data_IF_406694323627
#
_entry.id   IF_406694323627
#
_cell.length_a   1.000
_cell.length_b   1.000
_cell.length_c   1.000
_cell.angle_alpha   90.00
_cell.angle_beta   90.00
_cell.angle_gamma   90.00
#
_symmetry.space_group_name_H-M   'P 1'
#
loop_
_entity.id
_entity.type
_entity.pdbx_description
1 polymer ?
#
# COMPACT_ATOMS: atom_id res chain seq x y z
N UNK A 1 73.98 -85.75 -43.75
CA UNK A 1 72.84 -85.72 -43.91
C UNK A 1 72.11 -85.07 -42.32
N UNK A 2 72.30 -83.72 -42.28
CA UNK A 2 71.95 -83.17 -40.93
C UNK A 2 71.25 -81.41 -40.93
N UNK A 3 71.14 -81.15 -42.22
CA UNK A 3 70.74 -79.65 -42.49
C UNK A 3 69.24 -79.79 -43.20
N UNK A 4 68.40 -80.95 -43.55
CA UNK A 4 66.63 -80.36 -43.37
C UNK A 4 65.97 -80.43 -42.75
N UNK A 5 65.89 -80.41 -41.61
CA UNK A 5 65.00 -80.13 -40.28
C UNK A 5 65.52 -79.08 -39.35
N UNK A 6 66.11 -77.99 -39.75
CA UNK A 6 65.92 -76.72 -39.48
C UNK A 6 65.27 -75.78 -40.04
N UNK A 7 65.11 -75.56 -41.26
CA UNK A 7 64.00 -74.94 -42.00
C UNK A 7 62.28 -74.93 -41.38
N UNK A 8 61.54 -75.83 -41.38
CA UNK A 8 60.54 -76.02 -40.78
C UNK A 8 60.31 -75.03 -39.46
N UNK A 9 61.50 -75.19 -38.62
CA UNK A 9 61.48 -74.87 -36.84
C UNK A 9 61.57 -73.17 -37.23
N UNK A 10 62.54 -72.71 -38.14
CA UNK A 10 62.64 -71.10 -38.61
C UNK A 10 61.04 -70.73 -38.99
N UNK A 11 60.90 -71.61 -39.92
CA UNK A 11 59.30 -70.98 -40.23
C UNK A 11 58.00 -70.44 -39.35
N UNK A 12 58.30 -71.79 -37.78
CA UNK A 12 57.50 -71.60 -37.04
C UNK A 12 57.38 -70.55 -36.62
N UNK A 13 58.76 -70.44 -36.00
CA UNK A 13 59.44 -69.20 -35.39
C UNK A 13 59.10 -67.88 -36.17
N UNK A 14 59.38 -67.65 -36.90
CA UNK A 14 59.07 -66.42 -37.72
C UNK A 14 57.52 -66.27 -37.78
N UNK A 15 56.74 -67.19 -38.05
CA UNK A 15 55.19 -66.82 -37.75
C UNK A 15 54.61 -67.08 -36.70
N UNK A 16 55.37 -67.25 -35.65
CA UNK A 16 54.58 -67.24 -33.84
C UNK A 16 55.40 -65.90 -33.40
N UNK A 17 56.43 -65.11 -34.18
CA UNK A 17 56.50 -63.32 -33.92
C UNK A 17 56.23 -62.81 -34.47
N UNK A 18 55.14 -62.80 -35.94
CA UNK A 18 54.72 -62.51 -36.74
C UNK A 18 53.15 -62.24 -35.70
N UNK A 19 52.78 -63.48 -35.38
CA UNK A 19 51.66 -63.28 -34.47
C UNK A 19 52.06 -62.71 -33.65
N UNK A 20 53.00 -62.72 -32.63
CA UNK A 20 53.47 -61.83 -31.53
C UNK A 20 53.04 -60.67 -31.67
N UNK A 21 53.74 -60.36 -32.69
CA UNK A 21 53.63 -58.58 -33.33
C UNK A 21 52.49 -58.57 -33.57
N UNK A 22 51.79 -58.96 -34.42
CA UNK A 22 50.67 -58.45 -34.54
C UNK A 22 49.35 -58.21 -33.09
N UNK A 23 49.27 -59.21 -32.50
CA UNK A 23 48.82 -59.18 -30.91
C UNK A 23 49.47 -58.49 -30.40
N UNK A 24 50.77 -57.76 -30.38
CA UNK A 24 51.66 -56.71 -29.63
C UNK A 24 50.53 -55.78 -30.19
N UNK A 25 50.75 -55.53 -31.39
CA UNK A 25 50.57 -54.32 -32.51
C UNK A 25 49.02 -53.78 -32.40
N UNK A 26 48.14 -55.19 -32.31
CA UNK A 26 47.13 -54.70 -32.50
C UNK A 26 45.90 -54.54 -30.89
N UNK A 27 46.97 -54.93 -29.83
CA UNK A 27 46.59 -54.30 -28.57
C UNK A 27 47.37 -53.10 -28.29
N UNK A 28 48.29 -52.85 -28.70
CA UNK A 28 48.53 -51.55 -28.59
C UNK A 28 47.66 -50.32 -29.05
N UNK A 29 47.21 -50.55 -30.15
CA UNK A 29 46.64 -49.50 -30.91
C UNK A 29 44.95 -49.21 -30.53
N UNK A 30 44.39 -50.03 -29.49
CA UNK A 30 43.43 -49.70 -29.31
C UNK A 30 43.20 -48.90 -27.74
N UNK A 31 43.55 -47.41 -28.12
CA UNK A 31 43.01 -46.19 -27.23
C UNK A 31 42.05 -46.28 -27.33
N UNK A 32 41.31 -46.58 -25.48
CA UNK A 32 40.07 -46.58 -25.35
C UNK A 32 39.81 -45.14 -25.40
N UNK A 33 38.96 -44.80 -26.27
CA UNK A 33 38.61 -43.25 -26.62
C UNK A 33 38.04 -42.69 -25.91
N UNK A 34 38.48 -43.08 -23.90
CA UNK A 34 37.96 -42.73 -22.94
C UNK A 34 38.98 -41.30 -22.90
N UNK A 35 38.84 -40.01 -22.49
CA UNK A 35 39.63 -38.72 -21.96
C UNK A 35 39.52 -39.28 -20.61
N UNK A 36 40.90 -39.00 -20.13
CA UNK A 36 40.94 -39.14 -18.85
C UNK A 36 41.72 -38.14 -18.29
N UNK A 37 41.11 -37.47 -16.84
CA UNK A 37 41.68 -36.48 -16.44
C UNK A 37 41.67 -35.98 -15.27
N UNK A 38 42.50 -35.37 -14.73
CA UNK A 38 41.99 -35.08 -13.31
C UNK A 38 41.97 -33.34 -12.68
N UNK A 39 41.38 -33.63 -11.38
CA UNK A 39 40.82 -32.28 -11.45
C UNK A 39 41.05 -31.85 -9.63
N UNK A 40 40.10 -31.50 -9.42
CA UNK A 40 39.61 -30.64 -7.82
C UNK A 40 38.01 -30.62 -7.42
N UNK A 41 37.99 -31.38 -6.24
CA UNK A 41 36.08 -30.87 -6.09
C UNK A 41 35.99 -29.74 -5.56
N UNK A 42 34.83 -28.61 -6.46
CA UNK A 42 34.65 -27.55 -6.54
C UNK A 42 33.14 -27.90 -5.82
N UNK A 43 32.51 -26.87 -4.99
CA UNK A 43 31.51 -26.33 -4.72
C UNK A 43 31.12 -24.94 -4.93
N UNK A 44 29.76 -24.45 -4.65
CA UNK A 44 29.02 -23.18 -4.12
C UNK A 44 29.17 -23.26 -3.18
N UNK A 45 29.83 -21.76 -2.87
CA UNK A 45 30.53 -21.24 -1.08
C UNK A 45 29.92 -19.99 -1.53
N UNK A 46 29.42 -19.45 -0.06
CA UNK A 46 28.25 -17.80 0.08
C UNK A 46 28.83 -17.80 1.22
N UNK A 47 29.33 -16.58 0.88
CA UNK A 47 29.91 -15.76 2.20
C UNK A 47 28.59 -15.01 2.87
N UNK A 48 28.60 -15.20 4.15
CA UNK A 48 27.13 -15.18 4.77
C UNK A 48 27.60 -13.73 5.71
N UNK A 49 27.10 -12.84 5.27
CA UNK A 49 27.02 -11.34 5.98
C UNK A 49 25.76 -10.41 6.47
N UNK A 50 25.71 -9.62 7.36
CA UNK A 50 24.82 -8.69 7.87
C UNK A 50 24.65 -7.83 6.73
N UNK A 51 23.09 -7.41 6.85
CA UNK A 51 23.16 -5.90 6.30
C UNK A 51 22.87 -4.67 6.71
N UNK A 52 23.13 -4.84 7.96
CA UNK A 52 23.58 -4.00 9.07
C UNK A 52 24.33 -3.75 9.53
N UNK A 53 25.11 -2.49 10.15
CA UNK A 53 26.40 -2.50 10.86
C UNK A 53 26.02 -2.68 12.32
N UNK A 54 26.65 -3.19 13.04
CA UNK A 54 26.54 -3.59 14.82
C UNK A 54 27.77 -4.70 15.50
N UNK A 55 27.45 -4.94 16.11
CA UNK A 55 28.40 -5.88 17.30
C UNK A 55 27.64 -7.18 16.78
N UNK A 56 28.77 -8.19 16.84
CA UNK A 56 28.08 -9.80 16.80
C UNK A 56 27.37 -10.44 18.26
N UNK A 57 26.26 -10.00 18.55
CA UNK A 57 25.68 -10.68 19.73
C UNK A 57 26.48 -11.84 20.05
N UNK A 58 25.64 -12.99 19.23
CA UNK A 58 25.98 -14.39 19.15
C UNK A 58 26.42 -15.25 17.75
N UNK A 59 26.99 -16.31 17.99
CA UNK A 59 27.26 -17.36 17.06
C UNK A 59 26.59 -18.47 17.28
N UNK A 60 25.74 -19.24 16.67
CA UNK A 60 25.16 -20.18 17.30
C UNK A 60 25.78 -21.35 16.24
N UNK A 61 26.84 -21.37 15.41
CA UNK A 61 27.34 -21.95 14.52
C UNK A 61 28.62 -22.11 14.92
N UNK A 62 29.77 -22.68 14.43
CA UNK A 62 31.18 -22.79 14.21
C UNK A 62 31.46 -23.86 13.22
N UNK A 63 32.74 -23.64 12.83
CA UNK A 63 33.79 -24.41 11.36
C UNK A 63 32.98 -25.78 11.57
N UNK A 64 32.66 -26.35 10.27
CA UNK A 64 32.07 -27.68 9.89
C UNK A 64 30.93 -27.99 10.83
N UNK A 65 29.84 -27.46 11.32
CA UNK A 65 28.56 -27.51 11.73
C UNK A 65 27.65 -27.81 10.34
N UNK A 66 26.96 -28.35 10.17
CA UNK A 66 26.02 -28.94 9.23
C UNK A 66 24.71 -28.02 10.00
N UNK A 67 24.25 -26.57 8.83
CA UNK A 67 23.10 -25.78 8.45
C UNK A 67 22.20 -26.34 7.91
N UNK A 68 20.93 -26.43 8.11
CA UNK A 68 19.59 -26.45 7.51
C UNK A 68 19.26 -24.95 6.90
N UNK A 69 18.60 -24.85 5.68
CA UNK A 69 17.93 -23.81 5.69
C UNK A 69 16.82 -22.91 6.17
N UNK A 70 17.11 -22.04 6.83
CA UNK A 70 16.51 -21.23 7.54
C UNK A 70 16.71 -20.97 9.19
N UNK A 71 18.12 -22.13 9.43
CA UNK A 71 18.51 -22.46 10.45
C UNK A 71 19.34 -20.90 11.04
N UNK A 72 19.21 -20.54 12.02
CA UNK A 72 19.32 -19.80 12.51
C UNK A 72 21.28 -18.95 12.83
N UNK A 73 21.97 -18.38 12.24
CA UNK A 73 23.77 -18.35 12.28
C UNK A 73 24.10 -17.79 13.01
N UNK A 74 23.91 -16.31 12.99
CA UNK A 74 24.19 -15.17 13.85
C UNK A 74 23.18 -14.48 14.25
N UNK A 75 23.35 -13.49 15.24
CA UNK A 75 22.66 -12.31 15.98
C UNK A 75 23.72 -11.25 15.96
N UNK A 76 23.17 -10.00 15.64
CA UNK A 76 23.58 -8.82 16.44
C UNK A 76 23.05 -8.35 17.43
N UNK A 77 23.44 -7.20 18.13
CA UNK A 77 23.12 -6.94 19.42
C UNK A 77 21.93 -6.07 19.08
N UNK A 78 20.70 -6.64 19.47
CA UNK A 78 19.34 -5.91 19.36
C UNK A 78 18.96 -4.94 19.77
N UNK A 79 19.45 -4.68 20.94
CA UNK A 79 19.06 -3.93 22.28
C UNK A 79 18.54 -2.16 21.29
N UNK A 80 19.66 -1.48 20.73
CA UNK A 80 19.43 -0.32 20.11
C UNK A 80 17.80 -0.22 19.17
N UNK A 81 17.76 -1.73 18.15
CA UNK A 81 17.56 -1.88 17.14
C UNK A 81 15.94 -2.10 17.30
N UNK A 82 15.68 -2.51 18.44
CA UNK A 82 14.63 -3.11 19.41
C UNK A 82 13.88 -1.51 19.31
N UNK A 83 14.67 -0.90 20.20
CA UNK A 83 14.27 0.50 20.92
C UNK A 83 13.79 1.75 19.96
N UNK A 84 14.29 1.29 18.78
CA UNK A 84 14.00 2.35 17.57
C UNK A 84 12.53 1.80 16.97
N UNK A 85 12.57 0.52 17.35
CA UNK A 85 11.23 -0.31 16.16
C UNK A 85 10.15 0.23 17.14
N UNK A 86 10.18 0.38 18.92
CA UNK A 86 9.50 0.70 19.79
C UNK A 86 9.16 2.07 19.48
N UNK A 87 10.47 3.50 19.70
CA UNK A 87 9.87 4.01 19.17
C UNK A 87 9.30 4.64 18.11
N UNK A 88 9.49 4.29 16.65
CA UNK A 88 8.56 4.11 15.38
C UNK A 88 6.84 3.94 15.93
N UNK A 89 7.10 2.78 16.38
CA UNK A 89 5.31 2.29 17.45
C UNK A 89 4.60 3.18 18.11
N UNK A 90 5.15 4.00 18.80
CA UNK A 90 4.50 4.87 19.88
C UNK A 90 4.61 6.13 19.17
N UNK A 91 5.45 6.51 18.03
CA UNK A 91 5.15 7.64 17.64
C UNK A 91 3.82 7.44 16.31
N UNK A 92 3.59 6.13 15.75
CA UNK A 92 2.15 6.02 15.02
C UNK A 92 1.32 5.81 15.73
N UNK A 93 1.11 5.13 16.76
CA UNK A 93 0.09 5.05 17.78
C UNK A 93 -0.46 6.40 18.25
N UNK A 94 0.66 7.31 18.66
CA UNK A 94 0.41 8.80 18.66
C UNK A 94 -0.27 9.47 18.09
N UNK A 95 0.09 9.32 16.36
CA UNK A 95 -0.54 10.16 15.20
C UNK A 95 -2.12 9.56 14.85
N UNK A 96 -1.73 8.21 15.15
CA UNK A 96 -3.09 7.33 14.81
C UNK A 96 -4.41 7.91 16.31
N UNK A 97 -3.83 7.94 17.42
CA UNK A 97 -4.60 8.72 17.92
C UNK A 97 -5.50 10.43 18.12
N UNK A 98 -4.46 10.62 17.05
CA UNK A 98 -4.73 12.26 17.04
C UNK A 98 -5.29 12.17 15.89
N UNK A 99 -5.41 11.49 14.79
CA UNK A 99 -6.40 11.48 13.82
C UNK A 99 -7.16 11.31 14.18
N UNK A 100 -7.89 9.76 15.03
CA UNK A 100 -9.30 9.52 15.80
C UNK A 100 -9.99 11.11 16.52
N UNK A 101 -9.07 11.65 17.28
CA UNK A 101 -9.64 12.60 17.95
C UNK A 101 -10.25 13.43 16.85
N UNK A 102 -9.51 14.11 15.78
CA UNK A 102 -9.78 15.04 14.93
C UNK A 102 -10.90 14.52 14.06
N UNK A 103 -10.97 13.22 13.74
CA UNK A 103 -12.11 12.79 12.87
C UNK A 103 -13.60 12.80 13.74
N UNK A 104 -13.21 12.89 14.86
CA UNK A 104 -14.61 12.33 15.97
C UNK A 104 -14.79 13.84 16.39
N UNK A 105 -13.69 14.94 16.27
CA UNK A 105 -13.67 16.44 16.96
C UNK A 105 -14.85 16.89 15.05
N UNK A 106 -14.45 16.85 13.62
CA UNK A 106 -15.20 17.03 12.59
C UNK A 106 -16.19 16.30 12.75
N UNK A 107 -17.01 15.13 13.32
CA UNK A 107 -18.03 14.77 13.50
C UNK A 107 -19.28 15.44 14.35
N UNK A 108 -18.92 15.63 15.46
CA UNK A 108 -19.58 16.71 16.70
C UNK A 108 -19.75 18.34 15.63
N UNK A 109 -18.47 18.32 15.11
CA UNK A 109 -18.96 19.68 14.80
C UNK A 109 -19.86 19.74 13.53
N UNK A 110 -19.74 18.65 12.46
CA UNK A 110 -20.76 18.56 11.27
C UNK A 110 -21.95 18.46 11.70
N UNK A 111 -22.38 17.68 13.21
CA UNK A 111 -23.99 17.46 13.59
C UNK A 111 -24.49 18.81 14.36
N UNK A 112 -23.11 19.56 14.91
CA UNK A 112 -23.50 21.18 15.44
C UNK A 112 -23.84 21.63 14.48
N UNK A 113 -23.37 22.08 13.27
CA UNK A 113 -23.81 22.98 12.05
C UNK A 113 -25.05 22.59 11.39
N UNK A 114 -25.05 21.39 11.40
CA UNK A 114 -26.24 20.94 10.55
C UNK A 114 -27.77 21.30 11.35
N UNK A 115 -27.36 20.86 12.70
CA UNK A 115 -28.36 21.69 13.68
C UNK A 115 -28.88 22.75 13.67
N UNK A 116 -27.90 23.93 13.38
CA UNK A 116 -27.70 25.68 13.62
C UNK A 116 -28.37 26.25 12.07
N UNK A 117 -27.80 25.83 10.98
CA UNK A 117 -28.31 25.32 9.56
C UNK A 117 -29.84 24.57 9.53
N UNK A 118 -30.37 24.11 10.04
CA UNK A 118 -31.45 23.64 10.27
C UNK A 118 -32.57 24.98 11.30
N UNK A 119 -31.91 25.33 12.15
CA UNK A 119 -33.11 25.98 13.14
C UNK A 119 -33.05 27.40 12.60
N UNK A 120 -31.72 28.00 11.61
CA UNK A 120 -31.87 29.44 10.73
C UNK A 120 -32.01 29.04 9.84
N UNK A 121 -32.81 27.65 9.02
CA UNK A 121 -33.53 27.55 7.76
C UNK A 121 -35.02 28.08 8.40
N UNK A 122 -35.83 27.47 9.02
CA UNK A 122 -36.96 27.07 10.10
C UNK A 122 -36.93 29.09 10.87
N UNK A 123 -36.51 29.58 10.97
CA UNK A 123 -36.64 30.75 11.07
C UNK A 123 -36.79 31.72 10.22
N UNK A 124 -36.20 31.66 8.69
CA UNK A 124 -36.20 32.43 7.52
C UNK A 124 -37.81 31.48 7.68
N UNK A 125 -37.83 30.53 7.27
CA UNK A 125 -39.25 30.19 6.38
C UNK A 125 -40.26 30.48 7.57
N UNK A 126 -39.80 31.03 9.02
CA UNK A 126 -41.21 31.49 9.49
C UNK A 126 -41.49 32.66 9.27
N UNK A 127 -40.42 33.44 9.31
CA UNK A 127 -39.89 35.10 9.18
C UNK A 127 -40.49 35.83 7.94
N UNK A 128 -40.33 34.48 6.64
CA UNK A 128 -41.15 35.21 5.31
C UNK A 128 -42.59 34.32 5.61
N UNK A 129 -43.32 33.77 6.45
CA UNK A 129 -44.65 33.32 6.49
C UNK A 129 -45.40 34.43 6.65
N UNK A 130 -44.89 35.20 7.69
CA UNK A 130 -45.19 36.36 8.84
C UNK A 130 -45.11 37.60 7.88
N UNK A 131 -43.71 37.73 7.06
CA UNK A 131 -43.97 38.71 6.12
C UNK A 131 -44.97 38.79 4.93
N UNK A 132 -45.09 37.42 4.62
CA UNK A 132 -46.42 37.32 3.35
C UNK A 132 -47.96 37.57 4.02
N UNK A 133 -47.77 37.17 5.53
CA UNK A 133 -49.37 37.48 5.92
C UNK A 133 -49.87 38.83 6.23
N UNK A 134 -48.10 39.81 6.37
CA UNK A 134 -48.14 41.06 6.84
C UNK A 134 -48.61 41.79 4.95
N UNK A 135 -48.25 41.37 4.28
CA UNK A 135 -47.95 41.54 3.18
C UNK A 135 -49.36 41.62 1.80
N UNK A 136 -50.04 40.69 2.29
CA UNK A 136 -51.21 40.14 1.89
C UNK A 136 -52.18 40.78 2.74
N UNK A 137 -52.41 41.45 3.59
CA UNK A 137 -53.21 42.05 4.53
C UNK A 137 -54.29 41.17 5.17
N UNK A 138 -55.43 42.39 5.10
CA UNK A 138 -56.85 41.67 5.90
C UNK A 138 -57.16 40.76 4.85
N UNK A 139 -57.66 39.89 5.24
CA UNK A 139 -58.54 38.50 4.27
C UNK A 139 -59.76 38.94 3.50
N UNK A 140 -60.14 38.23 2.50
CA UNK A 140 -61.25 38.82 2.20
C UNK A 140 -62.71 38.67 3.06
N UNK A 141 -62.67 37.73 3.33
CA UNK A 141 -64.05 37.82 4.71
C UNK A 141 -64.01 39.09 5.44
N UNK A 142 -62.96 38.91 5.62
CA UNK A 142 -62.61 40.41 7.16
C UNK A 142 -63.37 41.56 6.16
N UNK A 143 -62.52 41.59 4.54
CA UNK A 143 -63.12 43.04 3.80
C UNK A 143 -64.63 42.72 3.52
N UNK A 144 -65.15 41.68 3.11
CA UNK A 144 -66.42 41.34 2.92
C UNK A 144 -67.63 41.65 4.49
N UNK A 145 -66.99 41.28 5.78
CA UNK A 145 -67.69 41.62 6.71
C UNK A 145 -67.80 42.71 7.43
N UNK A 146 -66.78 43.70 7.30
CA UNK A 146 -66.60 45.28 7.17
C UNK A 146 -67.31 45.88 6.41
N UNK A 147 -67.49 45.19 5.03
CA UNK A 147 -67.87 45.80 4.29
C UNK A 147 -69.83 45.83 4.80
N UNK A 148 -70.15 44.85 5.08
CA UNK A 148 -71.60 44.47 4.82
C UNK A 148 -71.53 45.05 6.40
N UNK A 149 -71.00 45.20 7.23
CA UNK A 149 -71.53 46.17 8.70
C UNK A 149 -71.71 47.93 7.90
N UNK A 150 -71.02 47.70 7.01
CA UNK A 150 -71.10 49.52 6.67
C UNK A 150 -72.07 49.39 5.62
N UNK A 151 -72.46 48.87 5.13
CA UNK A 151 -73.48 48.73 3.89
C UNK A 151 -75.04 48.77 4.28
N UNK A 152 -74.96 48.40 6.13
CA UNK A 152 -76.27 48.13 6.60
C UNK A 152 -75.97 49.32 7.57
N UNK A 153 -75.07 49.96 7.94
CA UNK A 153 -74.90 51.11 8.74
C UNK A 153 -75.79 52.39 7.93
N UNK A 154 -75.07 52.62 6.50
CA UNK A 154 -75.53 53.17 5.18
C UNK A 154 -76.94 52.95 4.99
N UNK A 155 -77.26 52.41 5.05
CA UNK A 155 -78.68 52.07 4.83
C UNK A 155 -79.71 52.66 5.93
N UNK A 156 -79.47 52.39 7.11
CA UNK A 156 -80.01 52.99 8.34
C UNK A 156 -80.10 54.10 8.53
N UNK A 157 -78.77 54.56 7.93
CA UNK A 157 -78.99 56.47 7.81
C UNK A 157 -79.36 56.77 6.42
N UNK A 158 -79.68 56.59 5.39
CA UNK A 158 -80.13 56.69 4.23
C UNK A 158 -81.57 56.83 4.92
N UNK A 159 -82.25 55.55 6.02
CA UNK A 159 -83.59 55.59 6.15
C UNK A 159 -84.01 56.70 7.18
N UNK A 160 -82.90 57.11 8.16
CA UNK A 160 -83.16 57.95 9.33
C UNK A 160 -83.50 59.46 8.58
N UNK A 161 -82.23 59.73 7.61
CA UNK A 161 -82.13 60.88 6.63
C UNK A 161 -83.59 61.30 5.77
N UNK A 162 -83.96 60.27 5.11
CA UNK A 162 -85.71 60.53 4.51
C UNK A 162 -86.44 60.70 5.86
N UNK A 163 -86.30 60.23 6.63
CA UNK A 163 -87.56 60.21 7.69
C UNK A 163 -87.36 61.75 8.26
N UNK A 164 -86.35 62.35 8.77
CA UNK A 164 -85.55 63.65 9.25
C UNK A 164 -85.93 64.93 7.88
N UNK A 165 -86.14 64.34 7.20
CA UNK A 165 -86.40 65.26 5.88
C UNK A 165 -87.82 65.08 5.84
N UNK A 166 -88.31 64.50 6.00
CA UNK A 166 -90.17 64.24 6.29
C UNK A 166 -90.56 64.92 7.32
N UNK A 167 -89.63 64.94 8.65
CA UNK A 167 -90.48 65.21 9.72
C UNK A 167 -90.14 67.32 9.80
N UNK A 168 -88.66 67.39 8.87
CA UNK A 168 -88.41 68.72 8.96
C UNK A 168 -89.30 69.65 7.91
N UNK A 169 -90.22 68.97 7.29
CA UNK A 169 -91.52 69.41 6.00
C UNK A 169 -92.40 69.62 7.16
N UNK A 170 -92.55 68.93 7.58
CA UNK A 170 -94.04 68.72 8.78
C UNK A 170 -94.30 70.35 9.34
N UNK A 171 -92.59 70.06 10.43
CA UNK A 171 -92.50 70.93 11.50
C UNK A 171 -92.70 72.33 10.70
N UNK A 172 -91.64 72.68 9.59
CA UNK A 172 -91.63 74.02 8.85
C UNK A 172 -93.44 74.32 8.37
N UNK A 173 -94.18 73.50 8.08
CA UNK A 173 -95.70 73.44 7.85
C UNK A 173 -96.28 73.70 9.34
N UNK A 174 -95.81 73.60 10.81
CA UNK A 174 -96.33 73.42 11.66
C UNK A 174 -97.55 72.06 11.95
N UNK A 175 -97.18 71.05 11.38
CA UNK A 175 -97.75 69.88 11.50
C UNK A 175 -97.43 69.35 12.49
N UNK A 176 -96.09 68.99 13.36
CA UNK A 176 -95.65 68.61 14.29
C UNK A 176 -95.01 69.43 15.18
N UNK A 177 -94.80 68.55 16.44
CA UNK A 177 -93.97 69.04 17.51
C UNK A 177 -92.78 69.34 17.92
N UNK A 178 -92.22 70.52 18.46
CA UNK A 178 -90.59 70.27 18.16
C UNK A 178 -90.05 69.06 18.69
N UNK A 179 -90.47 68.50 19.81
CA UNK A 179 -89.72 67.23 20.46
C UNK A 179 -90.08 65.97 19.41
N UNK A 180 -91.07 66.36 18.21
CA UNK A 180 -90.82 64.87 17.06
C UNK A 180 -89.74 65.17 16.10
N UNK A 181 -89.31 66.63 15.87
CA UNK A 181 -88.54 67.06 15.22
C UNK A 181 -87.42 66.65 15.49
N UNK A 182 -87.16 66.98 16.61
CA UNK A 182 -85.58 67.04 17.71
C UNK A 182 -85.58 65.23 17.99
N UNK A 183 -86.82 64.77 18.19
CA UNK A 183 -85.94 63.04 18.05
C UNK A 183 -85.62 62.70 16.87
N UNK A 184 -86.38 63.21 15.38
CA UNK A 184 -85.54 62.54 13.98
C UNK A 184 -84.68 62.91 13.80
N UNK A 185 -84.21 64.39 14.11
CA UNK A 185 -82.86 65.41 14.08
C UNK A 185 -81.37 64.12 15.16
N UNK A 186 -82.01 64.11 16.36
CA UNK A 186 -81.33 62.94 17.12
C UNK A 186 -80.63 61.89 16.23
N UNK A 187 -81.78 61.12 15.83
CA UNK A 187 -82.14 59.59 15.36
C UNK A 187 -80.96 59.74 14.10
N UNK A 188 -81.27 60.99 13.31
CA UNK A 188 -80.14 61.46 11.66
C UNK A 188 -79.25 61.17 12.15
N UNK A 189 -78.23 61.60 13.01
CA UNK A 189 -77.18 62.37 14.11
C UNK A 189 -76.33 61.43 14.44
N UNK A 190 -77.20 60.55 15.12
CA UNK A 190 -76.59 59.06 15.64
C UNK A 190 -76.21 58.33 14.99
N UNK A 191 -77.15 57.85 13.74
CA UNK A 191 -77.13 56.80 12.20
C UNK A 191 -76.23 56.98 11.71
N UNK A 192 -75.84 58.64 11.31
CA UNK A 192 -74.83 58.97 10.43
C UNK A 192 -73.44 59.11 10.97
N UNK A 193 -73.52 59.22 12.76
CA UNK A 193 -72.03 58.65 12.98
C UNK A 193 -71.72 57.23 13.55
N UNK A 194 -72.85 56.74 13.16
CA UNK A 194 -72.48 55.42 13.46
C UNK A 194 -72.30 54.96 11.95
N UNK A 195 -72.69 55.14 10.83
CA UNK A 195 -72.23 55.11 9.20
C UNK A 195 -70.90 55.99 9.11
N UNK A 196 -70.36 56.83 9.53
CA UNK A 196 -68.97 57.35 9.48
C UNK A 196 -67.89 56.67 10.28
N UNK A 197 -68.56 56.16 11.52
CA UNK A 197 -67.52 55.28 12.29
C UNK A 197 -67.60 53.88 11.27
N UNK A 198 -68.27 53.28 10.91
CA UNK A 198 -68.38 51.63 10.32
C UNK A 198 -67.53 51.93 8.67
N UNK A 199 -67.39 53.42 8.02
CA UNK A 199 -66.71 53.62 6.69
C UNK A 199 -65.36 53.58 7.43
N UNK A 200 -65.32 54.25 8.57
CA UNK A 200 -63.97 54.28 8.74
C UNK A 200 -63.14 53.16 9.16
N UNK A 201 -64.01 51.87 9.85
CA UNK A 201 -63.68 50.85 10.37
C UNK A 201 -63.29 49.50 8.79
N UNK A 202 -64.24 50.28 7.71
CA UNK A 202 -64.16 49.11 6.87
C UNK A 202 -62.28 49.61 6.00
N UNK A 203 -62.19 51.57 6.18
CA UNK A 203 -61.00 51.49 5.46
C UNK A 203 -59.82 51.05 6.55
N UNK A 204 -60.00 51.45 7.08
CA UNK A 204 -58.76 51.05 7.68
C UNK A 204 -58.69 49.10 7.55
N UNK A 205 -59.46 48.20 7.94
CA UNK A 205 -59.85 46.44 6.97
C UNK A 205 -58.62 46.66 5.53
N UNK A 206 -59.65 47.86 5.10
CA UNK A 206 -59.30 47.06 3.78
C UNK A 206 -57.62 47.61 3.15
N UNK A 207 -57.30 48.93 4.09
CA UNK A 207 -56.44 49.63 3.86
C UNK A 207 -54.89 47.93 4.39
N UNK A 208 -55.29 47.42 5.48
CA UNK A 208 -54.28 46.62 6.11
C UNK A 208 -53.54 46.99 7.05
N UNK A 209 -52.73 46.18 7.06
CA UNK A 209 -51.10 46.45 7.67
C UNK A 209 -50.75 48.11 7.17
N UNK A 210 -50.00 48.94 8.50
CA UNK A 210 -49.42 49.58 8.48
C UNK A 210 -48.25 49.86 7.44
N UNK A 211 -47.46 50.59 6.39
CA UNK A 211 -46.07 50.81 5.97
C UNK A 211 -45.07 50.14 6.80
N UNK A 212 -44.69 50.71 7.91
CA UNK A 212 -43.90 50.36 9.04
C UNK A 212 -43.99 49.31 9.69
N UNK A 213 -45.12 48.56 9.70
CA UNK A 213 -45.00 46.96 10.41
C UNK A 213 -44.73 45.66 8.88
N UNK A 214 -44.55 46.07 7.67
CA UNK A 214 -43.92 45.52 6.34
C UNK A 214 -43.06 45.60 6.37
N UNK A 215 -42.26 46.75 6.10
CA UNK A 215 -40.76 47.24 6.55
C UNK A 215 -40.15 46.33 7.90
N UNK A 216 -40.92 46.38 8.96
CA UNK A 216 -40.47 45.55 10.05
C UNK A 216 -40.36 43.89 9.34
N UNK A 217 -41.38 43.47 9.29
CA UNK A 217 -41.18 41.81 8.96
C UNK A 217 -40.66 42.23 7.60
N UNK A 218 -40.15 42.82 6.47
CA UNK A 218 -39.12 42.58 5.52
C UNK A 218 -37.58 42.74 6.25
N UNK A 219 -37.40 43.38 6.96
CA UNK A 219 -35.72 43.29 8.09
C UNK A 219 -36.05 42.29 8.79
N UNK A 220 -36.86 41.61 9.17
CA UNK A 220 -36.84 40.46 9.70
C UNK A 220 -36.50 39.49 9.36
N UNK A 221 -36.78 39.39 8.12
CA UNK A 221 -36.69 38.05 6.90
C UNK A 221 -35.56 38.29 6.30
N UNK A 222 -34.98 39.67 6.23
CA UNK A 222 -33.27 40.17 6.40
C UNK A 222 -32.63 39.48 7.21
N UNK A 223 -32.87 39.73 8.19
CA UNK A 223 -31.94 39.15 9.06
C UNK A 223 -32.05 37.84 9.43
N UNK A 224 -33.08 37.37 9.55
CA UNK A 224 -32.84 35.67 9.34
C UNK A 224 -32.51 35.39 8.01
N UNK A 225 -32.14 35.74 7.21
CA UNK A 225 -31.50 35.20 5.51
C UNK A 225 -30.22 35.27 5.72
N UNK A 226 -30.03 36.74 7.00
CA UNK A 226 -28.26 36.93 7.31
C UNK A 226 -27.94 35.99 8.40
N UNK A 227 -28.91 35.62 9.36
CA UNK A 227 -28.55 34.34 10.29
C UNK A 227 -28.09 32.80 9.36
N UNK A 228 -29.11 32.87 8.49
CA UNK A 228 -28.91 31.28 7.75
C UNK A 228 -27.15 31.35 6.87
N UNK A 229 -27.21 32.43 6.44
CA UNK A 229 -25.73 32.90 5.74
C UNK A 229 -24.81 32.86 6.71
N UNK A 230 -24.74 33.34 7.74
CA UNK A 230 -23.77 32.92 8.71
C UNK A 230 -23.52 31.02 9.37
N UNK A 231 -24.67 30.89 9.47
CA UNK A 231 -24.81 29.07 9.76
C UNK A 231 -23.98 28.38 8.31
N UNK A 232 -24.59 28.65 7.36
CA UNK A 232 -24.09 28.24 6.34
C UNK A 232 -21.91 28.11 5.76
N UNK A 233 -21.62 29.80 6.45
CA UNK A 233 -20.37 29.98 6.65
C UNK A 233 -19.53 29.10 7.34
N UNK A 234 -20.17 29.01 8.59
CA UNK A 234 -19.54 27.83 9.60
C UNK A 234 -19.20 26.08 8.64
N UNK A 235 -19.61 25.65 7.89
CA UNK A 235 -19.37 24.75 6.93
C UNK A 235 -17.74 24.86 6.29
N UNK A 236 -17.34 26.05 5.95
CA UNK A 236 -16.06 26.16 5.17
C UNK A 236 -14.72 26.03 6.84
N UNK A 237 -15.58 25.67 8.10
CA UNK A 237 -14.46 25.91 8.99
C UNK A 237 -14.14 24.15 8.78
N UNK A 238 -15.75 23.62 8.80
CA UNK A 238 -15.09 22.05 8.92
C UNK A 238 -14.47 21.56 7.11
N UNK A 239 -14.80 21.88 6.32
CA UNK A 239 -13.76 21.89 5.28
C UNK A 239 -12.22 21.73 5.30
N UNK A 240 -12.07 23.05 6.33
CA UNK A 240 -10.77 22.90 6.56
C UNK A 240 -10.19 22.07 7.84
N UNK A 241 -10.80 21.34 8.84
CA UNK A 241 -10.76 20.54 9.86
C UNK A 241 -10.51 19.25 8.77
N UNK A 242 -11.20 19.05 7.81
CA UNK A 242 -11.32 17.76 6.84
C UNK A 242 -9.77 18.04 5.91
N UNK A 243 -9.32 19.12 5.43
CA UNK A 243 -7.89 19.09 4.88
C UNK A 243 -6.94 18.64 6.32
N UNK A 244 -7.34 19.47 7.39
CA UNK A 244 -6.18 19.07 8.53
C UNK A 244 -5.91 17.80 8.87
N UNK A 245 -7.23 16.89 8.53
CA UNK A 245 -7.25 15.16 9.14
C UNK A 245 -6.74 14.88 7.55
N UNK A 246 -6.72 15.39 6.57
CA UNK A 246 -5.66 14.83 5.15
C UNK A 246 -3.83 14.68 5.67
N UNK A 247 -3.88 15.93 6.16
CA UNK A 247 -2.54 16.21 6.49
C UNK A 247 -2.13 15.32 7.37
N UNK A 248 -3.36 14.97 8.98
CA UNK A 248 -2.65 14.11 9.75
C UNK A 248 -2.40 12.58 8.87
N UNK A 249 -3.68 12.06 8.61
CA UNK A 249 -3.67 11.08 7.83
C UNK A 249 -2.03 10.68 6.94
N UNK A 250 -1.63 11.67 6.11
CA UNK A 250 -0.46 11.80 5.27
C UNK A 250 0.80 11.24 6.38
N UNK A 251 0.78 12.17 7.42
CA UNK A 251 1.63 11.46 8.72
C UNK A 251 1.71 10.65 9.14
N UNK A 252 0.34 9.77 9.79
CA UNK A 252 0.09 8.75 10.11
C UNK A 252 1.00 7.37 8.88
N UNK A 253 0.43 7.85 7.51
CA UNK A 253 0.94 6.81 6.82
C UNK A 253 2.92 6.94 6.65
N UNK A 254 3.51 8.10 6.85
CA UNK A 254 5.34 8.25 7.20
C UNK A 254 5.43 7.48 8.61
N UNK A 255 4.85 8.08 9.45
CA UNK A 255 4.94 6.80 10.59
C UNK A 255 5.00 5.54 10.49
N UNK A 256 4.30 5.13 9.90
CA UNK A 256 3.87 2.98 9.08
C UNK A 256 4.81 3.21 8.71
N UNK A 257 5.59 3.93 7.70
CA UNK A 257 6.66 3.67 6.59
C UNK A 257 8.07 3.42 7.38
N UNK A 258 8.18 4.34 8.73
CA UNK A 258 9.26 4.39 9.26
C UNK A 258 9.47 3.15 10.70
N UNK A 259 8.35 2.86 11.01
CA UNK A 259 8.11 1.63 11.46
C UNK A 259 8.12 -0.14 11.04
N UNK A 260 7.68 0.19 9.36
CA UNK A 260 7.96 -0.78 8.50
C UNK A 260 9.77 -1.31 8.47
N UNK A 261 10.17 -0.33 8.40
CA UNK A 261 11.64 0.21 8.23
C UNK A 261 12.45 -0.22 9.48
N UNK A 262 12.02 0.07 10.55
CA UNK A 262 12.78 -0.51 11.84
C UNK A 262 12.38 -2.05 11.86
N UNK A 263 11.14 -2.74 11.50
CA UNK A 263 10.55 -4.21 11.77
C UNK A 263 11.61 -4.80 10.73
N UNK A 264 11.92 -4.36 9.79
CA UNK A 264 12.99 -5.08 8.85
C UNK A 264 14.16 -5.11 8.92
N UNK A 265 14.35 -3.60 9.69
CA UNK A 265 16.08 -3.54 10.42
C UNK A 265 16.17 -4.82 11.02
N UNK A 266 14.84 -4.84 12.43
CA UNK A 266 15.16 -6.06 13.20
C UNK A 266 15.39 -7.34 12.26
N UNK A 267 14.43 -7.23 11.61
CA UNK A 267 14.73 -8.79 10.97
C UNK A 267 15.60 -8.84 10.12
N UNK A 268 16.71 -7.88 9.93
CA UNK A 268 18.11 -7.96 8.62
C UNK A 268 19.07 -8.25 10.55
N UNK A 269 18.96 -8.44 11.32
CA UNK A 269 19.26 -8.12 12.56
C UNK A 269 19.93 -9.61 12.70
N UNK A 270 19.36 -10.61 12.14
CA UNK A 270 19.47 -11.92 12.40
C UNK A 270 20.18 -12.78 11.05
N UNK A 271 20.85 -13.29 10.94
CA UNK A 271 21.66 -13.80 9.93
C UNK A 271 21.36 -15.52 9.79
N UNK A 272 20.31 -15.79 8.89
CA UNK A 272 19.94 -17.38 8.52
C UNK A 272 20.42 -17.77 7.63
N UNK A 273 20.74 -19.36 7.18
CA UNK A 273 21.44 -20.45 6.86
C UNK A 273 20.64 -19.97 5.28
N UNK A 274 20.85 -19.78 3.74
CA UNK A 274 19.60 -19.45 2.75
C UNK A 274 19.51 -20.92 2.61
N UNK A 275 20.54 -22.04 2.53
CA UNK A 275 20.78 -23.05 2.13
C UNK A 275 21.11 -24.53 2.98
N UNK A 276 20.90 -25.47 2.72
CA UNK A 276 21.82 -26.84 3.76
C UNK A 276 23.04 -26.91 2.92
N UNK A 277 23.88 -26.82 4.15
CA UNK A 277 25.41 -26.83 3.84
C UNK A 277 26.22 -26.92 4.81
N UNK A 278 27.08 -26.85 5.31
CA UNK A 278 28.09 -27.11 6.14
C UNK A 278 29.52 -25.69 5.86
N UNK A 279 29.17 -25.02 6.91
CA UNK A 279 30.52 -23.44 7.49
C UNK A 279 31.67 -24.01 7.32
N UNK A 280 32.60 -23.68 6.40
CA UNK A 280 33.44 -23.68 5.89
C UNK A 280 34.84 -22.96 6.52
N UNK A 281 34.04 -21.51 6.40
CA UNK A 281 35.53 -20.55 7.40
C UNK A 281 34.45 -20.14 8.57
N UNK A 282 35.03 -19.15 9.26
CA UNK A 282 34.28 -18.69 10.02
C UNK A 282 35.07 -17.27 10.18
N UNK A 283 34.64 -16.19 9.83
CA UNK A 283 35.42 -14.90 9.40
C UNK A 283 35.48 -14.18 10.84
N UNK A 284 34.52 -14.24 11.46
CA UNK A 284 34.39 -13.20 12.63
C UNK A 284 33.98 -14.00 14.06
N UNK A 285 34.07 -13.55 15.48
CA UNK A 285 33.91 -13.78 16.66
C UNK A 285 32.82 -12.97 17.03
N UNK A 286 32.20 -13.34 18.30
CA UNK A 286 31.32 -12.82 19.37
C UNK A 286 31.87 -11.82 19.68
N UNK A 287 31.11 -10.52 19.75
CA UNK A 287 32.01 -9.24 20.13
C UNK A 287 32.36 -8.39 19.20
N UNK A 288 32.87 -9.05 18.04
CA UNK A 288 33.19 -7.91 17.23
C UNK A 288 32.19 -6.91 16.21
N UNK A 289 32.72 -5.82 15.35
CA UNK A 289 31.74 -4.90 15.23
C UNK A 289 31.89 -5.40 13.45
N UNK A 290 30.89 -5.78 13.25
CA UNK A 290 30.90 -5.68 11.50
C UNK A 290 30.02 -4.97 10.84
N UNK A 291 30.62 -4.48 9.81
CA UNK A 291 29.82 -3.41 8.58
C UNK A 291 29.30 -4.49 7.90
N UNK A 292 27.74 -3.43 6.97
CA UNK A 292 27.24 -4.42 5.93
C UNK A 292 28.25 -5.02 4.56
N UNK A 293 28.08 -6.12 4.80
CA UNK A 293 28.63 -6.96 3.59
C UNK A 293 30.34 -7.65 3.81
N UNK A 294 30.66 -7.55 5.64
CA UNK A 294 31.70 -8.21 6.12
C UNK A 294 31.26 -9.40 6.26
N UNK A 295 31.86 -10.52 5.75
CA UNK A 295 31.49 -11.96 6.04
C UNK A 295 31.94 -12.13 7.24
N UNK A 296 30.73 -13.05 7.94
CA UNK A 296 30.78 -13.57 9.49
C UNK A 296 31.07 -14.84 9.31
N UNK A 297 30.96 -15.98 7.94
CA UNK A 297 31.09 -17.02 7.67
C UNK A 297 30.85 -17.54 6.56
N UNK A 298 31.24 -18.86 6.03
CA UNK A 298 31.27 -19.10 4.47
C UNK A 298 30.20 -20.50 4.39
N UNK A 299 29.40 -20.62 3.82
CA UNK A 299 28.72 -21.96 3.89
C UNK A 299 28.89 -22.71 2.38
N UNK A 300 29.12 -24.17 2.60
CA UNK A 300 29.09 -24.73 1.55
C UNK A 300 28.00 -25.73 0.89
N UNK A 301 27.75 -25.32 -0.02
CA UNK A 301 26.65 -26.84 -0.28
C UNK A 301 27.37 -27.94 -0.71
N UNK A 302 26.58 -28.82 0.01
CA UNK A 302 27.54 -30.34 -0.48
C UNK A 302 26.47 -31.62 -1.16
N UNK A 303 25.65 -31.30 -1.37
CA UNK A 303 24.59 -31.77 -1.90
C UNK A 303 25.02 -31.57 -3.46
N UNK A 304 25.30 -31.36 -4.38
CA UNK A 304 25.40 -31.02 -5.80
C UNK A 304 26.89 -30.35 -5.27
N UNK A 305 28.01 -30.77 -6.35
CA UNK A 305 29.31 -30.81 -6.35
C UNK A 305 29.65 -30.75 -7.90
N UNK A 306 31.17 -30.36 -8.29
CA UNK A 306 31.45 -30.43 -9.17
C UNK A 306 33.07 -30.53 -9.24
N UNK A 307 33.62 -31.25 -10.07
CA UNK A 307 35.27 -31.25 -10.70
C UNK A 307 35.28 -30.42 -11.57
N UNK A 308 36.12 -29.55 -11.50
CA UNK A 308 36.88 -28.41 -11.58
C UNK A 308 38.48 -28.91 -12.96
N UNK A 309 38.41 -29.52 -13.86
CA UNK A 309 39.06 -30.06 -14.68
C UNK A 309 39.61 -29.50 -15.75
N UNK A 310 40.53 -29.92 -16.55
CA UNK A 310 41.27 -29.46 -18.09
C UNK A 310 41.74 -30.24 -18.83
N UNK A 311 40.94 -30.56 -20.07
CA UNK A 311 41.01 -31.26 -21.36
C UNK A 311 42.32 -30.60 -22.36
N UNK A 312 42.93 -31.13 -22.66
CA UNK A 312 43.72 -30.57 -23.92
C UNK A 312 43.18 -30.13 -25.05
N UNK A 313 43.37 -29.37 -25.93
CA UNK A 313 42.83 -28.99 -27.18
C UNK A 313 42.69 -29.76 -28.26
N UNK A 314 43.51 -30.61 -28.57
CA UNK A 314 43.23 -32.17 -29.63
C UNK A 314 42.09 -32.83 -28.88
N UNK A 315 41.62 -32.86 -27.40
CA UNK A 315 40.89 -33.58 -27.40
C UNK A 315 39.39 -33.46 -26.80
N UNK A 316 39.49 -31.76 -27.09
CA UNK A 316 38.19 -30.90 -26.87
C UNK A 316 36.78 -31.34 -27.82
N UNK A 317 37.16 -31.49 -28.88
CA UNK A 317 36.30 -32.06 -30.49
C UNK A 317 35.61 -33.42 -29.47
N UNK A 318 36.06 -34.06 -28.49
CA UNK A 318 35.28 -35.11 -28.31
C UNK A 318 34.80 -35.30 -26.82
N UNK A 319 34.75 -33.90 -26.36
CA UNK A 319 33.75 -33.44 -25.03
C UNK A 319 32.55 -33.20 -25.45
N UNK A 320 31.60 -32.97 -25.02
CA UNK A 320 30.28 -32.08 -25.28
C UNK A 320 29.13 -32.02 -23.94
N UNK A 321 28.58 -30.91 -23.69
CA UNK A 321 27.62 -31.06 -22.58
C UNK A 321 26.32 -32.15 -22.85
N UNK A 322 26.44 -32.56 -21.30
CA UNK A 322 25.57 -33.67 -21.05
C UNK A 322 26.21 -34.78 -21.70
N UNK A 323 27.32 -35.01 -21.61
CA UNK A 323 28.69 -36.14 -21.26
C UNK A 323 28.71 -36.64 -20.69
N UNK A 324 28.06 -38.09 -19.93
CA UNK A 324 28.74 -38.65 -18.93
C UNK A 324 30.31 -38.96 -18.46
N UNK A 325 30.52 -39.19 -17.22
CA UNK A 325 32.48 -39.23 -17.01
C UNK A 325 31.88 -40.14 -15.41
N UNK A 326 32.53 -40.71 -15.43
CA UNK A 326 32.88 -41.72 -14.16
C UNK A 326 33.97 -40.60 -13.27
N UNK A 327 33.48 -40.18 -11.92
CA UNK A 327 34.83 -39.59 -11.04
C UNK A 327 34.98 -40.44 -10.19
N UNK A 328 36.12 -40.42 -9.98
CA UNK A 328 36.77 -41.32 -8.76
C UNK A 328 37.78 -40.54 -7.97
N UNK A 329 37.79 -40.93 -6.49
CA UNK A 329 38.58 -40.32 -5.50
C UNK A 329 39.21 -41.16 -5.13
N UNK A 330 40.34 -40.26 -4.47
CA UNK A 330 42.12 -40.85 -4.25
C UNK A 330 41.12 -41.49 -2.39
N UNK A 331 40.51 -40.48 -1.90
CA UNK A 331 39.91 -41.10 -0.68
C UNK A 331 38.77 -42.10 -0.94
N UNK A 332 38.36 -42.63 -1.61
CA UNK A 332 37.54 -43.62 -1.79
C UNK A 332 37.22 -44.56 -3.30
N UNK A 333 38.69 -44.99 -3.45
CA UNK A 333 39.00 -45.72 -5.16
C UNK A 333 38.14 -46.67 -5.35
N UNK A 334 37.35 -47.59 -4.56
CA UNK A 334 36.28 -48.64 -4.64
C UNK A 334 34.75 -48.12 -5.29
N UNK A 335 34.97 -46.31 -5.07
CA UNK A 335 33.75 -46.06 -5.04
C UNK A 335 33.81 -45.51 -6.90
N UNK A 336 32.96 -45.05 -7.66
CA UNK A 336 32.70 -44.57 -9.02
C UNK A 336 31.71 -43.67 -8.83
N UNK A 337 31.63 -42.01 -8.38
CA UNK A 337 30.20 -41.02 -8.85
C UNK A 337 30.24 -40.84 -10.18
N UNK A 338 28.91 -41.03 -10.41
CA UNK A 338 28.41 -40.61 -11.99
C UNK A 338 28.41 -39.16 -12.00
N UNK A 339 28.83 -38.56 -13.05
CA UNK A 339 29.25 -36.79 -13.45
C UNK A 339 28.94 -37.10 -14.60
N UNK A 340 28.40 -35.81 -15.11
CA UNK A 340 27.78 -34.83 -16.47
C UNK A 340 28.11 -33.37 -16.49
N UNK A 341 29.01 -33.67 -17.20
CA UNK A 341 29.76 -32.25 -18.26
C UNK A 341 28.59 -31.59 -18.53
N UNK A 342 28.67 -30.21 -17.22
CA UNK A 342 27.53 -29.03 -17.81
C UNK A 342 27.87 -27.97 -18.19
N UNK A 343 29.81 -28.06 -17.78
CA UNK A 343 30.21 -26.60 -18.54
C UNK A 343 31.67 -27.09 -19.33
N UNK A 344 31.90 -26.13 -20.30
CA UNK A 344 32.98 -26.29 -21.07
C UNK A 344 33.71 -25.13 -21.72
N UNK A 345 34.50 -24.47 -21.37
CA UNK A 345 34.85 -22.86 -21.22
C UNK A 345 35.13 -22.66 -22.56
N UNK A 346 34.51 -21.61 -23.46
CA UNK A 346 34.64 -21.29 -24.45
C UNK A 346 36.30 -20.35 -25.23
N UNK A 347 36.88 -20.24 -23.64
CA UNK A 347 38.15 -19.75 -24.00
C UNK A 347 38.98 -20.37 -23.22
N UNK A 348 40.44 -20.60 -24.05
CA UNK A 348 41.30 -21.49 -23.61
C UNK A 348 42.13 -20.70 -22.71
N UNK A 349 42.98 -22.14 -21.92
CA UNK A 349 43.17 -21.47 -20.09
C UNK A 349 44.70 -21.96 -20.61
N UNK A 350 45.93 -21.30 -19.69
CA UNK A 350 47.75 -22.32 -19.77
C UNK A 350 47.54 -23.04 -18.63
N UNK A 351 48.06 -24.52 -18.91
CA UNK A 351 48.08 -25.42 -17.61
C UNK A 351 48.92 -24.33 -16.53
N UNK A 352 48.68 -24.29 -15.65
CA UNK A 352 49.13 -23.88 -14.09
C UNK A 352 50.11 -24.52 -13.60
N UNK A 353 51.32 -25.04 -14.26
CA UNK A 353 52.04 -25.19 -13.81
C UNK A 353 53.47 -24.54 -14.07
N UNK A 354 54.32 -24.44 -13.13
CA UNK A 354 55.43 -23.77 -12.89
C UNK A 354 56.36 -24.80 -14.14
N UNK A 355 56.59 -24.95 -14.92
CA UNK A 355 57.49 -25.78 -15.96
C UNK A 355 58.50 -24.73 -16.31
N UNK A 356 59.63 -25.60 -16.28
CA UNK A 356 60.73 -25.26 -16.53
C UNK A 356 61.48 -25.27 -17.94
N UNK A 357 60.74 -26.48 -18.60
CA UNK A 357 61.40 -26.28 -19.93
C UNK A 357 60.51 -25.79 -21.42
N UNK A 358 61.00 -25.90 -22.19
CA UNK A 358 60.24 -24.56 -23.56
C UNK A 358 59.55 -26.28 -24.32
N UNK A 359 59.42 -26.82 -23.87
CA UNK A 359 58.54 -27.74 -24.85
C UNK A 359 56.76 -27.95 -23.87
N UNK A 360 57.15 -27.50 -22.91
CA UNK A 360 56.06 -27.84 -22.07
C UNK A 360 54.95 -26.67 -21.51
N UNK A 361 55.75 -25.52 -22.47
CA UNK A 361 54.88 -23.76 -21.84
C UNK A 361 53.75 -23.79 -22.76
N UNK A 362 53.31 -24.82 -24.14
CA UNK A 362 52.24 -24.20 -24.86
C UNK A 362 51.69 -25.41 -24.61
N UNK A 363 50.67 -26.17 -23.79
CA UNK A 363 49.72 -26.63 -24.31
C UNK A 363 48.31 -26.09 -23.24
N UNK A 364 47.50 -25.10 -24.51
CA UNK A 364 46.54 -24.94 -24.57
C UNK A 364 45.15 -26.13 -23.96
N UNK A 365 44.90 -25.53 -22.84
CA UNK A 365 43.58 -26.79 -21.75
C UNK A 365 42.70 -25.90 -22.14
N UNK A 366 41.32 -26.66 -22.07
CA UNK A 366 40.00 -25.67 -22.01
C UNK A 366 39.69 -26.92 -20.61
N UNK A 367 38.86 -25.66 -19.63
CA UNK A 367 38.35 -26.15 -17.99
C UNK A 367 37.06 -26.55 -18.18
N UNK A 368 36.55 -27.80 -18.34
CA UNK A 368 35.29 -28.51 -17.95
C UNK A 368 34.63 -28.82 -16.56
N UNK A 369 33.21 -28.71 -16.02
CA UNK A 369 32.84 -28.73 -14.86
C UNK A 369 32.20 -29.90 -15.19
N UNK A 370 32.76 -31.23 -14.64
CA UNK A 370 31.31 -32.46 -14.47
C UNK A 370 30.65 -32.10 -12.61
N UNK A 371 29.56 -31.53 -12.86
CA UNK A 371 28.82 -31.87 -11.87
C UNK A 371 28.13 -33.37 -11.36
N UNK A 372 28.37 -33.52 -10.21
CA UNK A 372 28.10 -34.78 -9.60
C UNK A 372 27.01 -34.78 -8.26
N UNK A 373 25.98 -35.85 -8.47
CA UNK A 373 24.94 -35.69 -7.07
C UNK A 373 26.00 -35.99 -6.17
N UNK A 374 25.75 -35.25 -4.71
CA UNK A 374 26.75 -36.11 -3.48
C UNK A 374 25.57 -36.18 -2.47
N UNK A 375 24.65 -37.03 -2.24
CA UNK A 375 23.57 -37.18 -1.35
C UNK A 375 23.86 -37.38 0.17
N UNK A 376 25.28 -38.20 -0.18
CA UNK A 376 26.03 -38.57 0.98
C UNK A 376 27.01 -37.98 1.78
N UNK A 377 27.26 -36.68 1.33
CA UNK A 377 28.22 -35.44 1.34
C UNK A 377 29.28 -36.19 1.35
N UNK A 378 30.04 -37.37 0.64
CA UNK A 378 31.19 -38.02 1.21
C UNK A 378 32.39 -36.97 0.51
N UNK A 379 32.13 -36.35 -0.91
CA UNK A 379 32.84 -35.59 -1.43
C UNK A 379 33.15 -34.38 -0.90
N UNK A 380 34.33 -33.71 -1.15
CA UNK A 380 34.22 -32.55 -0.07
C UNK A 380 35.66 -31.96 -1.05
N UNK A 381 34.83 -30.02 -0.83
CA UNK A 381 35.51 -29.18 -1.54
C UNK A 381 37.64 -29.03 -1.60
N UNK A 382 37.75 -29.31 -2.46
CA UNK A 382 39.43 -29.60 -2.30
C UNK A 382 40.16 -31.47 -2.70
N UNK A 383 39.16 -32.08 -2.60
CA UNK A 383 39.76 -33.39 -3.00
C UNK A 383 39.69 -33.25 -4.29
N UNK A 384 41.15 -34.08 -4.68
CA UNK A 384 41.62 -34.37 -6.07
C UNK A 384 40.53 -35.53 -6.47
N UNK A 385 40.81 -35.80 -7.50
CA UNK A 385 39.69 -36.92 -8.55
C UNK A 385 40.25 -37.00 -9.63
N UNK A 386 40.12 -37.55 -10.17
CA UNK A 386 40.52 -38.26 -11.25
C UNK A 386 38.75 -38.48 -12.28
N UNK A 387 38.88 -38.01 -13.60
CA UNK A 387 37.79 -38.09 -14.67
C UNK A 387 38.11 -38.84 -15.30
N UNK A 388 36.84 -39.61 -16.08
CA UNK A 388 36.99 -40.72 -16.87
C UNK A 388 35.45 -40.43 -17.67
N UNK A 389 35.84 -39.64 -18.64
CA UNK A 389 35.04 -39.18 -20.00
C UNK A 389 35.00 -40.33 -20.94
N UNK A 390 33.42 -41.29 -21.01
CA UNK A 390 33.18 -41.90 -21.66
C UNK A 390 32.28 -41.16 -22.99
#
# INVERSE_FOLDING_TARGET
MKRRKALPLLVLLLAAAGVLYYLFFYHAGRQDGTIRTSGQIETTEVDMSFRLAGHVSRLHVDEGYQVTRGMLIAELDRQVIQARKEQAAAQLAELEAREASLALSIDIREGVLDAEVKRAKAGVSAADARYQSLKTGSREEEIAEASAVRDRARTEWENRRRDFERMRDLYERKIISFSQFDAARTGEEAARAAYEAAEERFKLVKTGPRSELIQEGAANLAGSGAALTAAQVGRREVEKLKIDLKVIQAQVEQARALLRIAEDDLAKSVLNAPFDGFVTVKDTEEGEFVQPGTPVLTVARLDEVWVKTYVPETQLGKVFLGQKGDVISDTFPDKVYPGTVTFISPEAEFTPKNVQTREERVKLVYRIKVTIRNPRQELKPGMPVDVVLR
#
